data_IF_229021163312
#
_entry.id   IF_229021163312
#
_cell.length_a   1.000
_cell.length_b   1.000
_cell.length_c   1.000
_cell.angle_alpha   90.00
_cell.angle_beta   90.00
_cell.angle_gamma   90.00
#
_symmetry.space_group_name_H-M   'P 1'
#
loop_
_entity.id
_entity.type
_entity.pdbx_description
1 polymer ?
#
# COMPACT_ATOMS: atom_id res chain seq x y z
N UNK A 1 11.75 23.61 -7.95
CA UNK A 1 11.50 22.59 -8.92
C UNK A 1 12.96 21.78 -9.51
N UNK A 2 12.69 20.60 -9.08
CA UNK A 2 13.26 19.65 -8.90
C UNK A 2 13.49 18.97 -10.77
N UNK A 3 15.23 18.97 -11.46
CA UNK A 3 15.27 18.76 -12.67
C UNK A 3 14.34 17.77 -13.03
N UNK A 4 13.66 17.14 -14.38
CA UNK A 4 13.33 16.27 -14.84
C UNK A 4 14.62 14.82 -15.06
N UNK A 5 14.27 13.89 -14.59
CA UNK A 5 15.35 12.74 -15.01
C UNK A 5 16.52 12.58 -13.57
N UNK A 6 15.71 12.87 -12.24
CA UNK A 6 16.88 12.66 -11.05
C UNK A 6 15.90 11.76 -10.58
N UNK A 7 16.27 10.23 -10.60
CA UNK A 7 16.04 8.82 -10.48
C UNK A 7 15.87 8.58 -8.60
N UNK A 8 17.03 9.52 -7.84
CA UNK A 8 17.15 9.65 -6.25
C UNK A 8 15.78 10.10 -6.25
N UNK A 9 14.88 11.20 -6.92
CA UNK A 9 13.78 11.85 -6.49
C UNK A 9 12.37 10.27 -6.65
N UNK A 10 12.62 9.58 -6.93
CA UNK A 10 11.63 8.40 -7.36
C UNK A 10 11.87 7.09 -6.55
N UNK A 11 10.61 6.90 -6.27
CA UNK A 11 9.18 7.42 -6.24
C UNK A 11 8.83 8.73 -6.21
N UNK A 12 7.94 9.76 -6.32
CA UNK A 12 8.18 11.13 -5.91
C UNK A 12 7.08 10.70 -4.25
N UNK A 13 6.00 9.95 -4.58
CA UNK A 13 5.10 9.24 -3.24
C UNK A 13 5.00 8.11 -3.10
N UNK A 14 3.84 7.64 -1.45
CA UNK A 14 3.45 6.46 -1.93
C UNK A 14 1.66 6.45 -1.18
N UNK A 15 1.23 5.54 -1.71
CA UNK A 15 0.24 5.70 -1.52
C UNK A 15 -0.31 3.70 0.34
N UNK A 16 -0.13 4.18 1.29
CA UNK A 16 -0.23 3.20 2.68
C UNK A 16 -1.19 3.15 3.37
N UNK A 17 -1.27 1.95 4.10
CA UNK A 17 -2.59 2.28 5.41
C UNK A 17 -2.63 0.85 5.05
N UNK A 18 -3.89 0.24 5.71
CA UNK A 18 -4.10 -1.71 6.51
C UNK A 18 -4.74 -1.58 5.02
N UNK A 19 -4.78 -2.94 4.30
CA UNK A 19 -5.39 -3.17 3.77
C UNK A 19 -6.91 -3.28 3.60
N UNK A 20 -7.52 -3.27 2.48
CA UNK A 20 -9.38 -2.72 2.61
C UNK A 20 -9.66 -0.97 3.14
N UNK A 21 -8.34 -0.30 3.31
CA UNK A 21 -8.82 0.98 3.95
C UNK A 21 -9.23 1.69 2.41
N UNK A 22 -9.62 1.63 1.21
CA UNK A 22 -9.43 2.48 0.15
C UNK A 22 -8.28 2.80 -1.08
N UNK A 23 -7.04 2.76 -0.29
CA UNK A 23 -6.25 2.76 -1.36
C UNK A 23 -5.97 2.69 -2.49
N UNK A 24 -6.98 1.75 -3.07
CA UNK A 24 -7.26 1.37 -4.40
C UNK A 24 -8.04 2.45 -5.12
N UNK A 25 -8.93 3.17 -4.21
CA UNK A 25 -9.44 4.62 -5.08
C UNK A 25 -8.86 5.53 -4.80
N UNK A 26 -7.92 5.57 -3.55
CA UNK A 26 -6.65 6.99 -3.80
C UNK A 26 -6.37 6.47 -5.23
N UNK A 27 -5.13 5.64 -5.37
CA UNK A 27 -4.39 5.33 -6.55
C UNK A 27 -5.59 5.28 -8.04
N UNK A 28 -7.21 5.36 -8.00
CA UNK A 28 -7.98 5.49 -9.24
C UNK A 28 -8.02 7.07 -9.23
N UNK A 29 -8.20 8.09 -8.46
CA UNK A 29 -7.97 9.41 -8.14
C UNK A 29 -6.91 9.95 -8.72
N UNK A 30 -5.93 9.36 -8.35
CA UNK A 30 -4.80 10.27 -8.72
C UNK A 30 -4.14 9.82 -10.00
N UNK A 31 -4.14 8.47 -10.53
CA UNK A 31 -4.06 8.39 -11.88
C UNK A 31 -4.87 8.72 -12.69
N UNK A 32 -5.88 9.44 -12.12
CA UNK A 32 -6.64 10.49 -12.76
C UNK A 32 -6.03 11.62 -13.40
N UNK A 33 -5.04 12.27 -13.18
CA UNK A 33 -4.08 13.24 -12.95
C UNK A 33 -3.11 13.18 -14.40
N UNK A 34 -3.20 13.89 -15.06
CA UNK A 34 -1.81 14.07 -16.41
C UNK A 34 -0.85 13.94 -16.08
N UNK A 35 -0.25 14.18 -14.46
CA UNK A 35 1.06 14.13 -14.46
C UNK A 35 1.50 13.27 -13.67
N UNK A 36 0.35 12.59 -13.11
CA UNK A 36 0.95 11.22 -11.75
C UNK A 36 0.14 10.15 -12.65
N UNK A 37 1.25 9.01 -12.29
CA UNK A 37 1.05 7.57 -12.74
C UNK A 37 1.33 6.71 -11.46
N UNK A 38 0.35 5.90 -11.21
CA UNK A 38 0.02 4.66 -9.94
C UNK A 38 0.13 3.85 -10.25
N UNK A 39 1.33 2.37 -10.46
CA UNK A 39 0.79 1.56 -11.13
C UNK A 39 0.29 0.64 -9.98
N UNK A 40 0.33 -0.65 -10.33
CA UNK A 40 -0.21 -1.95 -9.89
C UNK A 40 0.77 -1.88 -8.23
N UNK A 41 0.35 -2.90 -7.54
CA UNK A 41 0.99 -2.76 -6.67
C UNK A 41 2.43 -3.40 -6.56
N UNK A 42 3.87 -3.25 -6.36
CA UNK A 42 4.90 -3.50 -6.77
C UNK A 42 5.38 -4.28 -5.66
N UNK A 43 5.63 -4.05 -4.21
CA UNK A 43 6.04 -4.97 -3.57
C UNK A 43 7.37 -5.11 -2.90
N UNK A 44 8.21 -4.90 -4.12
CA UNK A 44 9.50 -4.97 -3.83
C UNK A 44 10.48 -4.23 -2.73
N UNK A 45 10.01 -2.90 -2.55
CA UNK A 45 10.57 -2.07 -2.01
C UNK A 45 11.47 -1.83 -0.91
N UNK A 46 10.28 -2.75 0.10
CA UNK A 46 11.00 -2.71 1.44
C UNK A 46 12.17 -4.33 1.46
N UNK A 47 11.81 -5.13 0.86
CA UNK A 47 12.56 -6.18 0.40
C UNK A 47 14.05 -5.50 -0.36
N UNK A 48 14.15 -4.80 -1.55
CA UNK A 48 15.21 -4.54 -2.03
C UNK A 48 16.30 -3.51 -0.58
N UNK A 49 15.56 -2.93 -0.46
CA UNK A 49 16.07 -1.71 1.12
C UNK A 49 16.67 -2.71 1.99
N UNK A 50 15.93 -4.21 2.31
CA UNK A 50 16.62 -4.96 3.59
C UNK A 50 17.66 -5.80 2.64
N UNK A 51 17.60 -6.08 1.81
CA UNK A 51 18.70 -6.86 1.38
C UNK A 51 19.29 -5.69 0.77
N UNK A 52 19.80 -4.94 0.99
CA UNK A 52 20.84 -4.04 -0.06
C UNK A 52 22.12 -4.11 0.06
N UNK A 53 22.39 -4.65 1.44
CA UNK A 53 24.07 -5.36 1.51
C UNK A 53 24.73 -6.29 0.98
N UNK A 54 23.36 -7.13 -0.17
CA UNK A 54 23.92 -8.17 -0.86
C UNK A 54 24.07 -7.84 -2.31
N UNK A 55 23.22 -6.40 -2.79
CA UNK A 55 23.33 -6.32 -4.09
C UNK A 55 24.02 -4.60 -3.99
N UNK A 56 24.15 -4.18 -3.21
CA UNK A 56 25.41 -2.62 -3.30
C UNK A 56 26.28 -2.56 -2.20
N UNK A 57 26.88 -2.17 -3.12
CA UNK A 57 28.62 -2.26 -2.20
C UNK A 57 29.17 -1.02 -2.23
N UNK A 58 28.34 0.12 -2.30
CA UNK A 58 28.71 1.25 -1.47
C UNK A 58 29.24 2.54 -2.90
N UNK A 59 29.17 1.87 -4.75
CA UNK A 59 29.63 2.51 -5.38
C UNK A 59 28.91 1.85 -6.68
N UNK A 60 28.76 0.60 -6.22
CA UNK A 60 27.98 -0.23 -7.64
C UNK A 60 26.56 -1.20 -7.52
N UNK A 61 26.33 -1.73 -8.43
CA UNK A 61 24.81 -2.52 -8.31
C UNK A 61 25.53 -3.78 -8.67
N UNK A 62 25.18 -5.18 -7.82
CA UNK A 62 25.23 -6.81 -8.95
C UNK A 62 23.88 -6.30 -9.25
N UNK A 63 24.19 -6.05 -10.49
CA UNK A 63 22.53 -6.22 -11.35
C UNK A 63 21.62 -7.50 -11.42
N UNK A 64 22.78 -8.43 -11.51
CA UNK A 64 21.96 -9.85 -11.58
C UNK A 64 20.92 -10.17 -10.36
N UNK A 65 21.45 -9.66 -9.34
CA UNK A 65 20.96 -10.63 -7.99
C UNK A 65 20.50 -8.98 -7.54
N UNK A 66 20.30 -7.85 -8.04
CA UNK A 66 19.31 -6.69 -7.91
C UNK A 66 17.60 -6.85 -9.12
N UNK A 67 17.94 -7.52 -9.83
CA UNK A 67 16.59 -7.77 -11.08
C UNK A 67 15.98 -8.25 -10.78
N UNK A 68 17.16 -10.38 -9.97
CA UNK A 68 16.38 -10.88 -9.45
C UNK A 68 15.21 -10.83 -8.00
N UNK A 69 15.93 -10.23 -7.07
CA UNK A 69 15.30 -9.69 -6.11
C UNK A 69 14.07 -8.82 -6.32
N UNK A 70 14.19 -8.05 -7.21
CA UNK A 70 12.84 -7.05 -7.36
C UNK A 70 11.78 -7.78 -8.43
N UNK A 71 12.18 -8.55 -9.11
CA UNK A 71 11.47 -9.44 -10.00
C UNK A 71 10.73 -10.83 -9.10
N UNK A 72 11.21 -11.27 -7.88
CA UNK A 72 11.06 -11.98 -7.29
C UNK A 72 9.40 -12.56 -6.62
N UNK A 73 8.68 -11.51 -6.52
CA UNK A 73 7.67 -11.48 -5.98
C UNK A 73 6.56 -11.71 -7.63
N UNK A 74 6.77 -11.65 -8.46
CA UNK A 74 6.10 -11.75 -9.69
C UNK A 74 5.18 -10.40 -10.47
N UNK A 75 5.16 -9.25 -8.78
CA UNK A 75 4.46 -7.95 -9.52
C UNK A 75 5.02 -7.27 -10.69
N UNK A 76 5.91 -6.90 -10.84
CA UNK A 76 6.74 -6.01 -11.77
C UNK A 76 6.28 -6.89 -13.07
N UNK A 77 6.57 -7.98 -13.33
CA UNK A 77 6.15 -8.84 -14.38
C UNK A 77 4.97 -8.75 -15.05
N UNK A 78 3.98 -8.95 -14.06
CA UNK A 78 2.79 -8.68 -14.18
C UNK A 78 1.96 -7.28 -14.28
N UNK A 79 2.89 -6.09 -14.04
CA UNK A 79 2.87 -4.75 -14.64
C UNK A 79 3.30 -4.75 -15.61
N UNK A 80 3.63 -5.61 -16.37
CA UNK A 80 4.33 -5.45 -17.68
C UNK A 80 5.78 -5.05 -18.01
N UNK A 81 6.74 -4.64 -16.95
CA UNK A 81 8.00 -4.62 -16.61
C UNK A 81 8.79 -5.58 -17.32
N UNK A 82 9.72 -5.46 -18.27
CA UNK A 82 11.21 -6.51 -18.69
C UNK A 82 12.03 -6.20 -18.06
N UNK A 83 12.42 -7.33 -17.23
CA UNK A 83 13.90 -7.73 -16.90
C UNK A 83 14.78 -6.76 -17.43
N UNK A 84 15.01 -7.51 -18.84
CA UNK A 84 15.78 -7.14 -19.80
C UNK A 84 15.85 -5.45 -20.22
N UNK A 85 14.78 -4.62 -19.82
CA UNK A 85 14.73 -3.78 -20.04
C UNK A 85 15.39 -2.65 -18.97
N UNK A 86 14.94 -3.41 -17.51
CA UNK A 86 15.83 -3.16 -16.13
C UNK A 86 17.33 -3.09 -16.09
N UNK A 87 17.91 -4.21 -17.03
CA UNK A 87 19.69 -4.08 -16.99
C UNK A 87 19.76 -3.77 -17.62
N UNK A 88 19.51 -3.48 -18.97
CA UNK A 88 19.83 -2.53 -19.76
C UNK A 88 20.16 -1.06 -19.36
N UNK A 89 18.92 -0.30 -18.77
CA UNK A 89 18.88 0.73 -18.36
C UNK A 89 20.00 0.60 -17.04
N UNK A 90 20.11 -0.35 -16.31
CA UNK A 90 21.36 0.10 -14.86
C UNK A 90 22.30 0.06 -15.48
N UNK A 91 22.82 -0.87 -16.63
CA UNK A 91 24.06 -0.62 -17.52
C UNK A 91 24.62 1.05 -18.33
N UNK A 92 23.08 1.41 -18.56
CA UNK A 92 23.66 3.19 -19.16
C UNK A 92 23.48 3.47 -18.53
N UNK A 93 22.40 3.57 -17.49
CA UNK A 93 22.73 4.80 -16.04
C UNK A 93 22.76 4.23 -15.09
N UNK A 94 24.51 3.68 -14.13
CA UNK A 94 24.67 3.27 -13.70
C UNK A 94 24.06 4.01 -11.73
N UNK A 95 23.26 3.34 -10.87
CA UNK A 95 22.79 4.30 -9.96
C UNK A 95 24.09 4.64 -8.93
N UNK A 96 24.08 5.67 -8.44
CA UNK A 96 25.18 6.12 -7.35
C UNK A 96 24.20 5.87 -5.79
N UNK A 97 23.46 5.32 -5.60
CA UNK A 97 22.88 4.83 -4.14
C UNK A 97 21.76 3.82 -4.77
N UNK A 98 21.56 2.90 -3.63
CA UNK A 98 20.48 2.44 -3.16
C UNK A 98 18.87 2.45 -3.50
N UNK A 99 18.49 4.10 -3.38
CA UNK A 99 17.25 4.78 -3.51
C UNK A 99 17.46 4.85 -5.08
N UNK A 100 18.61 5.46 -5.94
CA UNK A 100 18.20 5.64 -7.24
C UNK A 100 18.40 3.91 -8.38
N UNK A 101 19.01 3.16 -7.67
CA UNK A 101 18.95 1.83 -8.10
C UNK A 101 17.12 1.45 -8.25
N UNK A 102 16.47 1.75 -7.00
CA UNK A 102 15.38 1.45 -7.33
C UNK A 102 14.54 2.46 -7.76
N UNK A 103 15.01 3.54 -7.85
CA UNK A 103 14.14 4.91 -9.05
C UNK A 103 14.42 4.09 -10.26
N UNK A 104 15.34 3.82 -10.60
CA UNK A 104 15.27 2.57 -12.16
C UNK A 104 14.34 2.33 -12.64
N UNK A 105 13.88 1.56 -11.69
CA UNK A 105 12.50 0.79 -11.73
C UNK A 105 11.41 1.47 -11.71
N UNK A 106 11.12 2.50 -11.09
CA UNK A 106 10.20 3.37 -11.47
C UNK A 106 10.40 4.44 -12.65
N UNK A 107 11.32 4.49 -12.98
CA UNK A 107 11.49 5.30 -14.33
C UNK A 107 10.84 4.55 -15.52
N UNK A 108 10.83 3.28 -15.27
CA UNK A 108 9.99 2.27 -16.38
C UNK A 108 7.81 2.25 -16.76
N UNK A 109 7.81 3.08 -15.15
CA UNK A 109 6.18 3.61 -15.56
C UNK A 109 6.31 4.85 -15.60
N UNK A 110 7.50 6.11 -15.77
CA UNK A 110 7.35 7.09 -16.64
C UNK A 110 6.77 7.06 -18.03
N UNK A 111 5.75 7.49 -18.08
CA UNK A 111 5.74 8.04 -19.87
C UNK A 111 6.21 9.28 -20.11
N UNK A 112 6.64 9.51 -21.48
CA UNK A 112 7.15 10.36 -21.97
C UNK A 112 8.49 10.75 -21.38
N UNK A 113 8.68 12.31 -21.30
CA UNK A 113 10.09 13.26 -20.94
C UNK A 113 10.06 13.22 -19.41
N UNK A 114 9.40 12.71 -18.75
CA UNK A 114 9.79 12.39 -17.39
C UNK A 114 8.98 13.68 -16.26
N UNK A 115 8.13 14.49 -16.56
CA UNK A 115 7.40 15.36 -16.52
C UNK A 115 6.26 14.49 -15.18
N UNK A 116 5.83 13.22 -15.53
CA UNK A 116 5.29 12.85 -15.27
C UNK A 116 5.81 12.19 -13.49
N UNK A 117 5.14 12.04 -12.55
CA UNK A 117 5.53 12.06 -11.27
C UNK A 117 4.86 10.54 -10.49
N UNK A 118 5.78 9.42 -10.43
CA UNK A 118 5.57 7.91 -10.20
C UNK A 118 5.40 7.93 -8.96
N UNK A 119 4.15 7.42 -8.37
CA UNK A 119 3.43 7.01 -7.15
C UNK A 119 3.65 5.68 -7.00
N UNK A 120 3.71 4.83 -5.62
CA UNK A 120 3.36 3.52 -5.47
C UNK A 120 2.64 3.15 -4.59
N UNK A 121 1.58 2.57 -4.52
CA UNK A 121 0.57 2.31 -4.59
C UNK A 121 0.64 0.78 -3.30
N UNK A 122 1.22 0.27 -2.27
CA UNK A 122 1.27 -0.59 -1.72
C UNK A 122 1.27 -0.62 -0.22
N UNK A 123 -0.21 -1.10 0.28
CA UNK A 123 -0.80 -0.85 1.67
C UNK A 123 0.36 -1.07 2.62
N UNK A 124 0.65 -2.27 2.43
CA UNK A 124 1.57 -3.07 3.65
C UNK A 124 3.22 -1.96 3.52
N UNK A 125 3.61 -1.40 2.98
CA UNK A 125 4.21 -0.39 3.21
C UNK A 125 4.72 0.80 4.12
N UNK A 126 3.05 1.21 4.51
CA UNK A 126 3.08 1.55 5.78
C UNK A 126 3.74 0.77 7.22
N UNK A 127 4.23 -0.45 7.07
CA UNK A 127 4.45 -0.75 8.28
C UNK A 127 6.67 -0.83 8.26
N UNK A 128 6.60 0.12 7.28
CA UNK A 128 8.06 0.75 6.74
C UNK A 128 7.92 1.92 6.35
N UNK A 129 7.45 2.79 6.89
CA UNK A 129 7.54 4.45 6.22
C UNK A 129 8.62 5.01 6.42
N UNK A 130 8.96 4.71 7.77
CA UNK A 130 10.28 5.28 8.49
C UNK A 130 11.57 4.78 7.45
N UNK A 131 11.60 3.60 7.17
CA UNK A 131 12.34 3.12 6.27
C UNK A 131 12.46 3.81 4.77
N UNK A 132 11.61 3.90 4.41
CA UNK A 132 11.13 4.09 3.07
C UNK A 132 11.36 5.49 3.27
N UNK A 133 11.08 6.75 4.15
CA UNK A 133 11.29 8.14 4.06
C UNK A 133 12.68 8.45 4.22
N UNK A 134 13.60 7.64 4.48
CA UNK A 134 14.85 7.58 4.98
C UNK A 134 15.59 7.15 3.55
N UNK A 135 15.24 6.13 2.81
CA UNK A 135 15.29 6.08 1.67
C UNK A 135 15.38 6.85 -0.03
N UNK A 136 13.78 7.64 0.95
CA UNK A 136 13.51 8.70 -0.13
C UNK A 136 12.99 10.37 0.64
N UNK A 137 14.19 10.90 0.43
CA UNK A 137 13.77 11.73 1.79
C UNK A 137 13.25 13.26 1.33
N UNK A 138 12.16 12.76 -0.30
CA UNK A 138 11.59 13.68 -0.92
C UNK A 138 10.23 12.81 -0.65
N UNK A 139 10.35 11.59 -1.04
CA UNK A 139 8.54 10.94 -1.18
C UNK A 139 7.91 11.64 0.08
N UNK A 140 6.58 11.85 -0.38
CA UNK A 140 5.44 12.06 0.31
C UNK A 140 4.84 10.81 0.57
N UNK A 141 3.99 10.96 1.27
CA UNK A 141 2.95 9.59 1.92
C UNK A 141 1.68 10.22 1.97
N UNK A 142 0.70 8.97 1.77
CA UNK A 142 -0.46 9.41 1.52
C UNK A 142 -1.51 7.82 2.78
N UNK A 143 -1.43 8.41 4.03
CA UNK A 143 -2.06 7.24 4.73
C UNK A 143 -3.75 7.16 4.45
N UNK A 144 -3.92 6.23 4.21
CA UNK A 144 -5.04 6.10 4.04
C UNK A 144 -5.95 5.16 4.94
N UNK A 145 -6.87 5.66 5.66
CA UNK A 145 -7.43 5.04 6.69
C UNK A 145 -9.05 5.06 6.57
N UNK A 146 -9.45 3.96 7.26
CA UNK A 146 -10.76 3.76 7.69
C UNK A 146 -11.54 3.42 8.79
N UNK A 147 -12.80 3.18 9.11
CA UNK A 147 -13.25 3.13 10.47
C UNK A 147 -12.73 1.19 10.62
N UNK A 148 -12.14 0.91 11.92
CA UNK A 148 -11.20 -0.20 12.27
C UNK A 148 -12.56 -1.65 11.94
N UNK A 149 -13.42 -1.13 12.64
CA UNK A 149 -14.34 -2.50 12.76
C UNK A 149 -14.96 -2.41 11.02
N UNK A 150 -15.28 -1.75 9.87
CA UNK A 150 -15.09 -1.89 8.57
C UNK A 150 -13.77 -2.95 7.91
N UNK A 151 -12.66 -2.17 8.44
CA UNK A 151 -11.43 -3.25 8.04
C UNK A 151 -11.18 -4.61 8.48
N UNK A 152 -12.03 -4.76 9.37
CA UNK A 152 -11.78 -5.81 10.17
C UNK A 152 -13.09 -6.83 9.52
N UNK A 153 -14.40 -6.41 9.09
CA UNK A 153 -15.18 -7.09 8.72
C UNK A 153 -15.28 -7.06 7.05
N UNK A 154 -14.56 -6.20 6.40
CA UNK A 154 -13.90 -6.35 5.30
C UNK A 154 -12.19 -7.52 5.50
N UNK A 155 -11.85 -7.73 6.37
CA UNK A 155 -10.46 -8.74 6.25
C UNK A 155 -11.29 -9.82 6.12
N UNK A 156 -11.90 -10.41 6.93
CA UNK A 156 -12.32 -11.67 7.35
C UNK A 156 -13.16 -12.37 5.80
N UNK A 157 -13.73 -11.63 4.78
CA UNK A 157 -14.36 -12.08 3.64
C UNK A 157 -12.92 -12.26 2.65
N UNK A 158 -11.80 -11.65 2.95
CA UNK A 158 -10.35 -12.16 2.13
C UNK A 158 -9.85 -13.42 2.25
N UNK A 159 -9.66 -13.77 1.42
CA UNK A 159 -8.69 -15.15 1.32
C UNK A 159 -7.33 -14.92 1.24
N UNK A 160 -6.80 -14.02 1.71
CA UNK A 160 -5.48 -13.22 1.98
C UNK A 160 -5.59 -12.76 3.52
N UNK A 161 -6.84 -12.42 4.11
CA UNK A 161 -6.87 -11.65 5.48
C UNK A 161 -6.98 -12.62 6.04
N UNK A 162 -7.41 -12.48 7.60
CA UNK A 162 -7.33 -13.28 8.96
C UNK A 162 -9.21 -12.96 8.73
N UNK A 163 -9.70 -14.41 8.97
CA UNK A 163 -11.16 -14.33 9.67
C UNK A 163 -11.22 -14.42 10.74
N UNK A 164 -10.31 -14.52 11.72
CA UNK A 164 -10.44 -13.94 12.88
C UNK A 164 -10.15 -12.89 13.74
N UNK A 165 -11.54 -11.95 13.94
CA UNK A 165 -11.50 -11.07 13.95
C UNK A 165 -10.47 -10.31 14.79
N UNK A 166 -9.65 -10.79 16.00
CA UNK A 166 -8.69 -10.48 16.50
C UNK A 166 -7.35 -10.64 15.90
N UNK A 167 -7.09 -11.05 15.30
CA UNK A 167 -5.78 -11.18 14.15
C UNK A 167 -5.88 -10.03 13.24
N UNK A 168 -7.11 -9.85 13.02
CA UNK A 168 -7.92 -9.28 11.89
C UNK A 168 -7.66 -7.42 12.31
N UNK A 169 -8.01 -7.12 13.68
CA UNK A 169 -7.64 -6.02 14.62
C UNK A 169 -6.27 -5.73 15.02
N UNK A 170 -5.76 -7.01 15.43
CA UNK A 170 -3.76 -7.03 15.55
C UNK A 170 -3.26 -6.21 14.07
N UNK A 171 -3.83 -6.83 13.09
CA UNK A 171 -3.17 -6.52 11.43
C UNK A 171 -3.76 -4.94 11.22
N UNK A 172 -4.38 -4.30 11.78
CA UNK A 172 -4.99 -3.04 11.46
C UNK A 172 -4.37 -2.62 12.80
N UNK A 173 -4.36 -2.57 13.70
CA UNK A 173 -3.60 -1.99 15.13
C UNK A 173 -1.70 -1.69 14.48
N UNK A 174 -0.98 -3.23 13.88
CA UNK A 174 0.25 -2.95 13.85
C UNK A 174 0.31 -1.64 12.25
N UNK A 175 -0.84 -2.00 11.50
CA UNK A 175 -0.22 -1.06 10.44
C UNK A 175 -0.39 0.60 10.60
N UNK A 176 -1.81 1.04 11.30
CA UNK A 176 -1.67 2.19 12.43
C UNK A 176 -0.86 2.84 12.87
N UNK A 177 0.27 1.71 13.78
CA UNK A 177 1.13 2.06 14.61
C UNK A 177 2.68 2.57 13.78
N UNK A 178 2.79 2.06 12.75
CA UNK A 178 3.83 1.36 12.41
C UNK A 178 3.83 3.34 11.50
N UNK A 179 2.51 3.66 11.30
CA UNK A 179 2.67 5.18 10.25
C UNK A 179 1.85 6.27 11.81
N UNK A 180 1.43 6.21 12.91
CA UNK A 180 1.39 6.92 13.81
C UNK A 180 2.69 7.01 14.65
N UNK A 181 3.43 6.09 14.83
CA UNK A 181 4.78 6.34 15.75
C UNK A 181 6.23 6.67 14.71
N UNK A 182 5.57 7.02 13.40
CA UNK A 182 6.39 7.20 12.84
C UNK A 182 7.06 9.30 13.14
N UNK A 183 7.97 9.58 12.99
CA UNK A 183 8.84 10.56 12.80
C UNK A 183 8.19 11.50 11.60
N UNK A 184 7.53 11.60 10.06
CA UNK A 184 6.72 11.75 9.39
C UNK A 184 6.13 13.17 10.07
N UNK A 185 6.76 14.27 9.78
CA UNK A 185 5.80 15.60 9.54
C UNK A 185 4.46 15.78 8.48
N UNK A 186 3.83 16.78 9.02
CA UNK A 186 2.52 16.64 7.88
C UNK A 186 2.57 17.15 6.35
N UNK A 187 3.88 17.74 6.68
CA UNK A 187 4.07 17.80 4.85
C UNK A 187 4.54 16.98 3.92
N UNK A 188 5.30 15.48 4.74
CA UNK A 188 5.35 14.33 4.22
C UNK A 188 4.44 13.36 4.27
N UNK A 189 3.45 13.50 4.94
CA UNK A 189 2.77 12.66 5.23
C UNK A 189 0.89 13.41 5.78
N UNK A 190 0.38 12.61 4.53
CA UNK A 190 -1.24 13.29 4.38
C UNK A 190 -2.22 11.83 5.03
N UNK A 191 -2.72 11.87 6.37
CA UNK A 191 -3.67 11.25 6.12
C UNK A 191 -5.09 11.52 5.82
N UNK A 192 -5.80 10.40 5.39
CA UNK A 192 -7.03 10.41 4.46
C UNK A 192 -8.37 9.68 5.21
N UNK A 193 -9.13 10.03 5.36
CA UNK A 193 -10.07 8.89 5.91
C UNK A 193 -10.85 8.83 4.72
N UNK A 194 -11.53 6.92 4.88
CA UNK A 194 -11.65 7.09 3.41
C UNK A 194 -13.66 7.25 3.31
N UNK A 195 -14.13 7.38 4.79
CA UNK A 195 -15.24 7.62 4.44
C UNK A 195 -15.28 9.45 4.12
N UNK A 196 -14.12 10.17 4.29
CA UNK A 196 -14.18 11.53 4.30
C UNK A 196 -13.96 11.57 2.37
N UNK A 197 -13.37 11.04 2.23
CA UNK A 197 -13.25 10.24 0.73
C UNK A 197 -14.19 9.94 -0.07
N UNK A 198 -15.15 9.60 0.32
CA UNK A 198 -16.32 8.94 -0.39
C UNK A 198 -17.63 10.13 -0.15
N UNK A 199 -17.97 10.90 1.13
CA UNK A 199 -18.84 12.16 1.35
C UNK A 199 -18.01 13.32 0.65
N UNK A 200 -16.97 13.56 0.74
CA UNK A 200 -16.34 14.98 -0.16
C UNK A 200 -15.31 14.92 -1.03
N UNK A 201 -15.43 14.10 -2.02
CA UNK A 201 -14.43 13.59 -2.88
C UNK A 201 -13.46 15.30 -3.30
N UNK A 202 -14.43 16.25 -3.76
CA UNK A 202 -13.87 17.13 -4.34
C UNK A 202 -12.86 17.96 -3.61
N UNK A 203 -13.28 18.17 -2.50
CA UNK A 203 -12.46 18.56 -0.98
C UNK A 203 -11.11 17.62 -0.67
N UNK A 204 -11.44 16.49 -0.92
CA UNK A 204 -10.44 15.66 -0.87
C UNK A 204 -9.38 15.50 -2.03
N UNK A 205 -9.79 15.28 -3.02
CA UNK A 205 -9.06 15.57 -4.35
C UNK A 205 -8.26 17.07 -4.40
N UNK A 206 -8.47 17.73 -3.95
CA UNK A 206 -7.83 19.03 -3.99
C UNK A 206 -6.78 18.70 -3.09
N UNK A 207 -6.96 18.54 -1.65
CA UNK A 207 -6.48 18.41 -0.39
C UNK A 207 -5.08 17.50 -1.10
N UNK A 208 -5.21 16.35 -1.70
CA UNK A 208 -4.13 15.18 -2.10
C UNK A 208 -3.35 15.74 -3.41
N UNK A 209 -4.05 16.28 -4.32
CA UNK A 209 -3.61 17.50 -5.19
C UNK A 209 -2.47 18.87 -4.71
N UNK A 210 -2.46 19.30 -3.56
CA UNK A 210 -2.32 20.02 -2.87
C UNK A 210 -1.04 19.71 -2.03
N UNK A 211 -1.62 18.58 -1.66
CA UNK A 211 -0.25 18.18 -0.83
C UNK A 211 0.82 16.95 -1.55
N UNK A 212 0.40 16.74 -2.42
CA UNK A 212 1.33 16.63 -3.69
C UNK A 212 2.05 17.37 -4.37
N UNK A 213 1.80 18.35 -4.27
CA UNK A 213 2.01 19.74 -4.81
C UNK A 213 1.69 19.51 -6.31
N UNK A 214 0.88 19.40 -6.96
CA UNK A 214 0.07 19.59 -8.40
C UNK A 214 -1.32 20.52 -8.43
N UNK A 215 -1.60 21.01 -9.05
CA UNK A 215 -2.63 21.60 -9.51
C UNK A 215 -4.14 20.50 -9.39
N UNK A 216 -4.98 20.21 -9.33
CA UNK A 216 -5.95 19.73 -9.16
C UNK A 216 -6.61 19.38 -10.73
N UNK A 217 -6.52 18.07 -11.11
CA UNK A 217 -7.35 17.84 -12.65
C UNK A 217 -8.56 17.37 -12.10
N UNK A 218 -10.06 17.78 -13.21
CA UNK A 218 -10.90 17.04 -13.35
C UNK A 218 -10.92 15.69 -14.09
N UNK A 219 -10.34 15.20 -13.95
CA UNK A 219 -10.20 13.80 -14.37
C UNK A 219 -10.14 13.07 -13.31
N UNK A 220 -9.32 13.59 -12.30
CA UNK A 220 -9.15 12.83 -10.73
C UNK A 220 -10.27 12.33 -10.60
N UNK A 221 -11.39 13.08 -10.45
CA UNK A 221 -12.97 12.73 -10.30
C UNK A 221 -13.68 11.90 -11.05
N UNK A 222 -12.87 11.84 -12.56
CA UNK A 222 -13.76 10.56 -13.18
C UNK A 222 -13.08 9.19 -12.79
N UNK A 223 -12.94 8.94 -11.69
CA UNK A 223 -12.32 7.54 -11.09
C UNK A 223 -13.01 6.34 -11.64
N UNK A 224 -14.17 6.62 -11.25
CA UNK A 224 -15.07 5.19 -11.83
C UNK A 224 -15.28 4.95 -13.42
N UNK A 225 -14.52 5.84 -14.16
CA UNK A 225 -14.63 5.11 -15.69
C UNK A 225 -13.24 4.34 -15.97
N UNK A 226 -12.44 4.47 -15.07
CA UNK A 226 -10.99 3.92 -15.13
C UNK A 226 -10.92 3.13 -13.94
N UNK A 227 -11.97 2.97 -12.89
CA UNK A 227 -12.32 1.60 -11.64
C UNK A 227 -12.16 0.34 -12.17
N UNK A 228 -12.89 -0.20 -13.66
CA UNK A 228 -12.91 -1.23 -13.92
C UNK A 228 -11.55 -1.96 -14.04
N UNK A 229 -10.62 -1.04 -14.83
CA UNK A 229 -9.23 -1.49 -15.71
C UNK A 229 -8.19 -1.59 -14.31
N UNK A 230 -8.51 -0.58 -13.39
CA UNK A 230 -7.73 -0.54 -12.50
C UNK A 230 -7.77 -1.54 -11.13
N UNK A 231 -9.43 -2.24 -11.16
CA UNK A 231 -9.47 -3.21 -9.82
C UNK A 231 -8.87 -4.28 -10.87
N UNK A 232 -8.46 -4.71 -12.17
CA UNK A 232 -7.81 -5.60 -12.70
C UNK A 232 -6.30 -6.14 -12.40
N UNK A 233 -6.33 -4.85 -12.68
CA UNK A 233 -4.30 -4.89 -12.37
C UNK A 233 -4.08 -4.82 -10.79
N UNK A 234 -5.07 -5.33 -10.14
CA UNK A 234 -4.42 -5.40 -8.33
C UNK A 234 -4.03 -6.75 -8.50
N UNK A 235 -3.40 -7.18 -7.15
CA UNK A 235 -3.23 -8.61 -6.83
C UNK A 235 -4.16 -9.16 -6.21
N UNK A 236 -5.12 -8.21 -6.13
CA UNK A 236 -6.44 -9.25 -5.54
C UNK A 236 -7.88 -8.54 -6.38
N UNK A 237 -7.86 -8.51 -7.73
CA UNK A 237 -9.06 -8.37 -8.09
C UNK A 237 -10.65 -8.36 -7.76
N UNK A 238 -10.92 -9.21 -6.99
CA UNK A 238 -12.20 -10.27 -6.68
C UNK A 238 -12.36 -8.90 -5.25
N UNK A 239 -11.06 -8.08 -4.61
CA UNK A 239 -11.67 -7.16 -3.66
C UNK A 239 -11.41 -5.95 -3.54
N UNK A 240 -11.54 -5.99 -5.44
CA UNK A 240 -12.12 -4.32 -5.57
C UNK A 240 -13.31 -3.99 -6.70
N UNK A 241 -14.12 -5.17 -6.94
CA UNK A 241 -15.31 -5.08 -7.56
C UNK A 241 -16.14 -4.11 -7.36
N UNK A 242 -16.63 -3.69 -6.13
CA UNK A 242 -17.65 -2.00 -5.98
C UNK A 242 -16.61 -1.12 -6.12
N UNK A 243 -15.49 -1.11 -6.80
CA UNK A 243 -15.15 0.12 -7.13
C UNK A 243 -15.29 1.37 -8.13
N UNK A 244 -16.09 1.09 -8.87
CA UNK A 244 -16.56 1.21 -10.08
C UNK A 244 -18.22 1.81 -10.16
N UNK A 245 -18.70 1.20 -9.06
CA UNK A 245 -20.13 1.87 -8.71
C UNK A 245 -20.10 3.07 -8.09
N UNK A 246 -21.19 4.19 -7.93
CA UNK A 246 -21.49 5.28 -7.00
C UNK A 246 -20.83 4.67 -5.71
N UNK A 247 -20.09 6.18 -5.19
CA UNK A 247 -19.53 6.35 -4.12
C UNK A 247 -20.39 5.70 -2.70
N UNK A 248 -21.12 4.48 -2.89
CA UNK A 248 -21.89 3.59 -2.25
C UNK A 248 -21.05 3.84 -0.66
N UNK A 249 -22.12 3.97 0.20
CA UNK A 249 -21.41 3.82 1.64
C UNK A 249 -20.91 2.47 2.05
N UNK A 250 -19.75 3.14 2.51
CA UNK A 250 -18.63 1.89 2.96
C UNK A 250 -19.23 0.94 4.02
N UNK A 251 -18.80 -0.51 3.47
CA UNK A 251 -20.14 -1.55 3.64
C UNK A 251 -19.96 -1.44 5.26
N UNK A 252 -21.33 -1.62 6.01
CA UNK A 252 -21.42 -1.50 7.35
C UNK A 252 -20.81 -2.97 8.16
N UNK A 253 -20.19 -2.94 9.11
CA UNK A 253 -19.33 -3.67 9.81
C UNK A 253 -20.32 -4.27 10.81
N UNK A 254 -21.40 -3.77 11.30
CA UNK A 254 -22.81 -4.47 11.99
C UNK A 254 -23.28 -5.53 11.11
N UNK A 255 -23.15 -5.70 9.60
CA UNK A 255 -23.34 -7.13 8.80
C UNK A 255 -22.52 -8.04 8.91
N UNK A 256 -21.21 -7.94 9.37
CA UNK A 256 -20.06 -8.95 9.44
C UNK A 256 -19.50 -9.05 10.65
N UNK A 257 -19.90 -8.41 11.96
CA UNK A 257 -19.04 -8.71 13.40
C UNK A 257 -20.56 -8.53 14.35
N UNK A 258 -20.89 -9.92 14.75
CA UNK A 258 -22.19 -9.85 15.57
C UNK A 258 -21.60 -9.99 16.72
N UNK A 259 -22.96 -9.87 18.20
CA UNK A 259 -22.66 -10.65 19.69
C UNK A 259 -21.41 -9.43 19.76
N UNK A 260 -20.53 -9.78 21.11
CA UNK A 260 -19.39 -8.81 21.43
C UNK A 260 -18.25 -8.91 20.62
N UNK A 261 -18.56 -9.09 19.43
CA UNK A 261 -17.03 -9.25 18.68
C UNK A 261 -16.41 -8.06 18.57
N UNK A 262 -17.38 -7.35 18.11
CA UNK A 262 -17.41 -5.63 17.91
C UNK A 262 -16.84 -4.86 18.95
N UNK A 263 -17.29 -5.32 20.00
CA UNK A 263 -17.35 -4.35 20.94
C UNK A 263 -15.18 -5.07 21.88
N UNK A 264 -15.02 -5.87 21.29
CA UNK A 264 -14.04 -6.84 21.55
C UNK A 264 -12.95 -6.32 20.91
N UNK A 265 -13.17 -6.08 19.51
CA UNK A 265 -12.38 -5.22 18.63
C UNK A 265 -12.21 -4.26 18.81
N UNK A 266 -13.59 -3.46 19.21
CA UNK A 266 -12.92 -1.95 19.33
C UNK A 266 -12.31 -1.60 20.94
N UNK A 267 -12.29 -2.48 21.76
CA UNK A 267 -11.85 -2.16 22.85
C UNK A 267 -9.91 -2.56 22.67
N UNK A 268 -9.90 -3.31 21.67
CA UNK A 268 -8.29 -3.00 21.42
C UNK A 268 -7.74 -1.94 20.55
N UNK A 269 -8.83 -1.67 19.09
CA UNK A 269 -8.36 -0.33 18.57
C UNK A 269 -8.55 1.30 18.86
N UNK A 270 -9.74 0.99 19.83
CA UNK A 270 -10.49 2.58 20.15
C UNK A 270 -8.71 3.78 20.64
N UNK A 271 -8.03 3.34 21.01
CA UNK A 271 -7.02 4.42 21.43
C UNK A 271 -6.00 5.16 20.15
N UNK A 272 -6.46 4.35 18.83
CA UNK A 272 -5.70 4.20 17.74
C UNK A 272 -6.61 5.07 16.57
N UNK A 273 -7.86 4.67 16.91
CA UNK A 273 -9.11 4.78 16.47
C UNK A 273 -9.96 6.55 16.34
N UNK A 274 -9.83 6.88 17.86
CA UNK A 274 -10.78 7.90 18.38
C UNK A 274 -9.83 9.01 17.94
N UNK A 275 -8.51 8.97 17.86
CA UNK A 275 -8.23 10.23 17.13
C UNK A 275 -8.18 10.72 16.13
N UNK A 276 -8.56 9.59 15.43
CA UNK A 276 -9.14 10.18 13.84
C UNK A 276 -10.55 10.52 13.56
N UNK A 277 -11.22 10.73 14.78
CA UNK A 277 -12.96 11.18 14.73
C UNK A 277 -13.55 9.77 15.26
N UNK A 278 -13.14 8.17 14.94
CA UNK A 278 -14.36 7.13 14.93
C UNK A 278 -14.65 6.75 16.08
N UNK A 279 -16.14 5.96 16.29
CA UNK A 279 -16.55 6.07 17.50
C UNK A 279 -16.85 4.81 17.34
N UNK A 280 -17.02 3.96 18.41
CA UNK A 280 -17.53 2.27 18.66
C UNK A 280 -18.55 2.06 19.22
N UNK A 281 -19.18 0.66 19.02
CA UNK A 281 -20.08 0.48 19.61
C UNK A 281 -20.46 0.59 21.31
N UNK A 282 -21.82 0.81 22.01
CA UNK A 282 -21.83 1.33 23.07
C UNK A 282 -21.53 0.06 23.76
N UNK A 283 -21.39 0.73 25.14
CA UNK A 283 -21.21 -0.34 25.95
C UNK A 283 -19.51 -0.74 26.42
N UNK A 284 -19.35 -1.61 27.31
CA UNK A 284 -17.13 -2.09 27.50
C UNK A 284 -17.39 -3.41 26.50
N UNK A 285 -16.39 -3.44 25.80
CA UNK A 285 -16.33 -5.17 25.07
C UNK A 285 -15.02 -5.73 26.03
N UNK A 286 -15.50 -7.26 25.96
CA UNK A 286 -14.53 -7.80 26.66
C UNK A 286 -12.85 -7.28 26.55
N UNK A 287 -12.36 -7.20 27.48
CA UNK A 287 -10.64 -6.82 27.31
C UNK A 287 -10.10 -7.81 26.38
N UNK A 288 -9.45 -7.30 25.27
CA UNK A 288 -8.60 -8.62 24.86
C UNK A 288 -7.01 -7.76 25.09
N UNK A 289 -5.90 -8.41 25.36
CA UNK A 289 -4.89 -7.56 25.06
C UNK A 289 -4.37 -7.37 24.24
N UNK A 290 -3.65 -6.48 23.86
CA UNK A 290 -2.65 -6.29 22.10
C UNK A 290 -1.89 -8.10 21.89
N UNK A 291 -0.43 -8.14 23.07
CA UNK A 291 -0.37 -9.57 22.65
C UNK A 291 -1.21 -10.16 22.38
N UNK A 292 -2.27 -10.65 22.97
CA UNK A 292 -3.05 -12.00 22.24
C UNK A 292 -3.56 -11.70 20.86
N UNK A 293 -3.93 -10.92 20.70
CA UNK A 293 -4.50 -10.64 19.22
C UNK A 293 -3.24 -10.52 18.69
N UNK A 294 -1.88 -10.06 18.67
CA UNK A 294 -0.33 -10.15 18.00
C UNK A 294 0.02 -11.54 18.06
N UNK A 295 -0.45 -12.30 18.80
CA UNK A 295 -0.31 -13.93 18.99
C UNK A 295 -0.98 -14.53 17.65
N UNK A 296 -2.50 -14.11 17.74
CA UNK A 296 -3.15 -14.69 16.72
C UNK A 296 -2.93 -14.25 15.17
N UNK A 297 -2.26 -12.85 15.33
CA UNK A 297 -1.99 -12.24 13.79
C UNK A 297 -0.91 -13.40 13.40
N UNK A 298 0.64 -13.35 14.31
CA UNK A 298 1.30 -14.04 14.00
C UNK A 298 1.11 -15.91 13.50
N UNK A 299 0.03 -16.57 14.32
CA UNK A 299 -0.34 -17.71 13.93
C UNK A 299 -0.91 -17.84 12.34
N UNK A 300 -1.93 -16.66 12.33
CA UNK A 300 -2.69 -16.95 10.43
C UNK A 300 -1.30 -16.49 10.34
N UNK A 301 0.17 -15.82 10.27
CA UNK A 301 0.76 -15.36 8.92
C UNK A 301 2.15 -16.74 8.92
N UNK A 302 2.15 -17.19 9.81
CA UNK A 302 2.78 -18.15 10.08
C UNK A 302 1.86 -19.42 8.84
N UNK A 303 0.31 -20.12 9.01
CA UNK A 303 0.24 -20.63 8.73
C UNK A 303 -0.04 -20.61 7.32
N UNK A 304 -0.20 -19.08 7.02
CA UNK A 304 -0.39 -18.86 5.79
C UNK A 304 1.47 -19.14 4.68
N UNK A 305 2.14 -18.98 5.46
CA UNK A 305 3.37 -18.85 4.80
C UNK A 305 3.55 -20.64 4.63
N UNK A 306 3.46 -21.55 5.49
CA UNK A 306 3.52 -23.04 5.60
C UNK A 306 2.53 -23.36 4.04
N UNK A 307 1.25 -22.82 4.05
CA UNK A 307 0.49 -23.18 3.03
C UNK A 307 1.42 -22.39 1.81
N UNK A 308 1.33 -21.67 1.53
CA UNK A 308 2.53 -21.11 0.37
C UNK A 308 3.38 -22.10 0.30
N UNK A 309 4.39 -22.32 1.11
CA UNK A 309 5.40 -23.32 0.77
C UNK A 309 4.95 -24.77 0.13
N UNK A 310 4.05 -25.20 0.97
CA UNK A 310 3.58 -26.15 0.70
C UNK A 310 2.43 -26.38 -1.07
N UNK A 311 2.10 -25.55 -1.50
CA UNK A 311 1.98 -25.32 -3.01
C UNK A 311 3.09 -25.28 -3.54
N UNK A 312 4.14 -24.54 -3.31
CA UNK A 312 5.31 -24.48 -4.47
C UNK A 312 5.81 -25.97 -4.18
N UNK A 313 5.90 -26.85 -2.96
CA UNK A 313 6.02 -28.33 -3.25
C UNK A 313 5.38 -29.00 -3.71
N UNK A 314 4.30 -28.93 -4.00
CA UNK A 314 3.29 -29.52 -5.00
C UNK A 314 3.45 -29.26 -6.47
N UNK A 315 3.65 -28.37 -6.59
CA UNK A 315 4.09 -28.07 -8.36
C UNK A 315 5.67 -28.52 -8.75
N UNK A 316 6.33 -28.22 -7.64
CA UNK A 316 8.26 -28.98 -7.75
C UNK A 316 8.02 -30.36 -8.22
N UNK A 317 7.12 -31.04 -7.48
CA UNK A 317 6.81 -32.58 -7.40
C UNK A 317 5.82 -33.90 -8.26
N UNK A 318 5.30 -32.63 -9.26
CA UNK A 318 4.65 -33.55 -10.23
C UNK A 318 5.41 -33.22 -11.48
N UNK A 319 6.74 -33.07 -11.49
CA UNK A 319 7.60 -33.54 -12.51
C UNK A 319 8.09 -34.85 -12.44
N UNK A 320 7.94 -35.93 -12.03
CA UNK A 320 8.55 -37.30 -12.19
C UNK A 320 8.23 -38.31 -13.43
#
# INVERSE_FOLDING_TARGET
MTAPGDSATLPAFFIVGVGRSGTTLARAILTGHPHLVVPSETGFVPALLRAAPLWWNGSGVRSGLFVRLAFANGRLARAGVDPAQLRRRLARRPPASTAEAIGRIYELFSKGDGSVRVGDKTPSYGLHVERLARAFPHAQFIHMVRHPLDVVASLRRQPWGPNDPMAAAGMWLRGMRAVSDSTLRADRLLTVRLEDLIAEPDAIVDRLARHLRVDSHADMLRFSERAHEISHQNVHPESHLGLGGSLAPTRDWREGLVGGEARGVWSLVVDSAAPLGYSGPPGPGPRVSEAAAMRRLRMFELSRSWRRLRTLGHVVGGRA
#
